data_IF_657488944025
#
_entry.id   IF_657488944025
#
_cell.length_a   1.000
_cell.length_b   1.000
_cell.length_c   1.000
_cell.angle_alpha   90.00
_cell.angle_beta   90.00
_cell.angle_gamma   90.00
#
_symmetry.space_group_name_H-M   'P 1'
#
loop_
_entity.id
_entity.type
_entity.pdbx_description
1 polymer ?
#
# COMPACT_ATOMS: atom_id res chain seq x y z
N UNK A 1 29.31 36.46 -27.93
CA UNK A 1 28.99 36.85 -26.93
C UNK A 1 27.16 36.52 -27.05
N UNK A 2 26.94 35.21 -27.65
CA UNK A 2 26.98 34.11 -26.30
C UNK A 2 26.01 34.69 -25.39
N UNK A 3 24.92 34.72 -25.11
CA UNK A 3 24.30 33.95 -23.90
C UNK A 3 23.23 33.36 -24.17
N UNK A 4 22.62 32.21 -24.77
CA UNK A 4 21.10 31.69 -24.06
C UNK A 4 21.12 30.85 -23.15
N UNK A 5 20.77 31.33 -21.86
CA UNK A 5 20.30 30.87 -20.70
C UNK A 5 19.69 29.75 -21.20
N UNK A 6 19.58 28.33 -21.46
CA UNK A 6 18.74 27.24 -21.45
C UNK A 6 18.14 26.83 -20.06
N UNK A 7 17.11 27.16 -19.55
CA UNK A 7 16.43 27.00 -18.62
C UNK A 7 15.95 25.63 -18.54
N UNK A 8 16.97 24.95 -17.55
CA UNK A 8 16.58 23.58 -17.19
C UNK A 8 15.25 22.89 -16.62
N UNK A 9 14.82 22.35 -17.48
CA UNK A 9 13.26 21.61 -17.20
C UNK A 9 13.42 20.70 -15.87
N UNK A 10 13.04 21.09 -14.53
CA UNK A 10 12.88 20.10 -13.44
C UNK A 10 11.79 18.90 -13.98
N UNK A 11 12.48 17.64 -14.02
CA UNK A 11 12.36 16.51 -14.38
C UNK A 11 11.88 16.20 -13.16
N UNK A 12 10.35 16.12 -13.23
CA UNK A 12 9.62 15.87 -12.02
C UNK A 12 10.08 14.63 -12.02
N UNK A 13 10.04 14.23 -10.59
CA UNK A 13 10.59 12.59 -10.55
C UNK A 13 9.45 12.12 -10.66
N UNK A 14 9.92 10.49 -11.75
CA UNK A 14 8.90 9.58 -11.83
C UNK A 14 7.89 9.19 -10.96
N UNK A 15 6.24 9.02 -11.04
CA UNK A 15 5.37 8.93 -9.72
C UNK A 15 5.61 7.54 -9.38
N UNK A 16 5.21 7.52 -8.22
CA UNK A 16 5.32 6.31 -7.19
C UNK A 16 4.80 5.20 -8.06
N UNK A 17 5.42 4.00 -6.93
CA UNK A 17 4.71 2.80 -7.62
C UNK A 17 3.34 2.38 -6.64
N UNK A 18 2.28 2.56 -7.45
CA UNK A 18 1.04 2.19 -7.00
C UNK A 18 1.10 0.48 -6.55
N UNK A 19 -0.39 -0.19 -6.12
CA UNK A 19 -0.80 -1.77 -5.84
C UNK A 19 -0.81 -2.24 -7.57
N UNK A 20 -0.20 -3.14 -8.03
CA UNK A 20 -0.64 -3.49 -9.25
C UNK A 20 -1.50 -5.25 -9.22
N UNK A 21 -1.00 -5.66 -7.77
CA UNK A 21 -1.45 -7.04 -7.59
C UNK A 21 -2.23 -7.22 -6.09
N UNK A 22 -3.18 -7.64 -6.34
CA UNK A 22 -3.64 -7.96 -4.54
C UNK A 22 -3.62 -9.41 -4.21
N UNK A 23 -3.55 -10.27 -2.92
CA UNK A 23 -3.06 -11.44 -2.68
C UNK A 23 -3.31 -11.69 -1.56
N UNK A 24 -4.43 -12.98 -1.21
CA UNK A 24 -4.41 -13.74 -0.14
C UNK A 24 -3.44 -14.67 0.14
N UNK A 25 -3.04 -15.27 1.25
CA UNK A 25 -2.32 -16.78 1.62
C UNK A 25 -3.24 -17.38 2.13
N UNK A 26 -3.45 -18.74 1.31
CA UNK A 26 -4.57 -19.75 2.25
C UNK A 26 -3.88 -20.31 3.25
N UNK A 27 -4.74 -20.45 4.82
CA UNK A 27 -4.01 -20.86 5.90
C UNK A 27 -3.81 -22.69 5.58
N UNK A 28 -4.45 -23.35 5.01
CA UNK A 28 -4.42 -24.74 4.85
C UNK A 28 -2.97 -25.00 4.29
N UNK A 29 -2.58 -24.16 2.97
CA UNK A 29 -1.76 -24.61 2.24
C UNK A 29 -0.70 -23.52 1.99
N UNK A 30 -0.74 -22.54 2.72
CA UNK A 30 0.13 -21.74 2.45
C UNK A 30 0.49 -21.29 0.94
N UNK A 31 -0.13 -21.80 -0.16
CA UNK A 31 -0.04 -20.91 -0.92
C UNK A 31 -0.52 -19.73 -1.49
N UNK A 32 -0.09 -18.47 -2.11
CA UNK A 32 -0.42 -17.32 -2.62
C UNK A 32 -2.00 -17.44 -3.40
N UNK A 33 -3.09 -17.14 -3.39
CA UNK A 33 -3.84 -16.64 -4.20
C UNK A 33 -3.59 -15.24 -4.50
N UNK A 34 -4.87 -14.79 -6.06
CA UNK A 34 -4.35 -13.78 -6.84
C UNK A 34 -6.07 -13.26 -6.14
N UNK A 35 -6.29 -11.88 -5.36
CA UNK A 35 -7.64 -11.46 -5.67
C UNK A 35 -8.12 -10.57 -6.47
N UNK A 36 -9.24 -10.81 -7.15
CA UNK A 36 -9.60 -10.08 -8.42
C UNK A 36 -9.55 -8.54 -8.38
N UNK A 37 -9.77 -8.25 -7.31
CA UNK A 37 -10.27 -6.49 -6.72
C UNK A 37 -9.70 -6.28 -5.77
N UNK A 38 -9.44 -5.04 -5.47
CA UNK A 38 -9.57 -4.47 -4.30
C UNK A 38 -10.61 -4.35 -3.02
N UNK A 39 -11.92 -4.49 -3.35
CA UNK A 39 -12.75 -4.33 -2.77
C UNK A 39 -12.86 -6.14 -2.13
N UNK A 40 -12.94 -7.08 -3.04
CA UNK A 40 -12.30 -8.36 -2.08
C UNK A 40 -11.20 -8.19 -1.82
N UNK A 41 -10.19 -7.82 -1.61
CA UNK A 41 -8.94 -8.29 -1.03
C UNK A 41 -9.41 -7.15 0.44
N UNK A 42 -9.85 -6.30 0.30
CA UNK A 42 -10.32 -5.39 1.83
C UNK A 42 -11.28 -6.14 2.21
N UNK A 43 -12.19 -7.06 2.16
CA UNK A 43 -13.64 -7.77 2.49
C UNK A 43 -12.44 -8.68 3.42
N UNK A 44 -11.70 -9.84 2.44
CA UNK A 44 -10.77 -10.85 3.23
C UNK A 44 -10.10 -10.01 4.53
N UNK A 45 -9.35 -9.18 3.73
CA UNK A 45 -8.28 -8.51 5.15
C UNK A 45 -9.08 -8.09 6.41
N UNK A 46 -10.36 -7.21 6.38
CA UNK A 46 -11.00 -6.68 7.31
C UNK A 46 -11.54 -8.31 8.17
N UNK A 47 -11.61 -9.40 7.61
CA UNK A 47 -12.33 -10.51 8.51
C UNK A 47 -11.30 -11.57 8.95
N UNK A 48 -10.18 -11.32 8.53
CA UNK A 48 -8.83 -12.42 8.53
C UNK A 48 -8.71 -12.87 9.48
N UNK A 49 -8.70 -12.36 10.71
CA UNK A 49 -8.71 -13.05 12.16
C UNK A 49 -9.75 -14.20 12.50
N UNK A 50 -11.15 -13.86 11.90
CA UNK A 50 -12.55 -14.39 12.56
C UNK A 50 -12.57 -15.39 11.55
N UNK A 51 -11.97 -15.07 10.09
CA UNK A 51 -12.59 -16.26 8.38
C UNK A 51 -11.45 -16.25 8.28
N UNK A 52 -10.48 -17.01 8.33
CA UNK A 52 -9.30 -17.05 7.75
C UNK A 52 -9.14 -17.64 5.97
N UNK A 53 -8.48 -16.75 4.99
CA UNK A 53 -8.11 -16.97 3.81
C UNK A 53 -8.18 -18.49 3.90
N UNK A 54 -9.15 -19.15 2.98
CA UNK A 54 -8.83 -20.80 2.18
C UNK A 54 -8.85 -20.63 0.67
N UNK A 55 -8.13 -21.64 0.03
CA UNK A 55 -8.59 -21.71 -1.52
C UNK A 55 -9.71 -21.68 -1.88
N UNK A 56 -10.46 -22.38 -1.13
CA UNK A 56 -11.92 -22.55 -1.73
C UNK A 56 -12.99 -21.68 -1.30
N UNK A 57 -12.62 -20.33 -0.82
CA UNK A 57 -12.94 -19.52 -0.97
C UNK A 57 -13.06 -18.62 -2.61
N UNK A 58 -11.97 -18.86 -3.42
CA UNK A 58 -11.93 -18.52 -4.43
C UNK A 58 -12.49 -19.36 -5.78
N UNK A 59 -13.51 -19.24 -6.56
CA UNK A 59 -14.35 -19.96 -7.13
C UNK A 59 -13.37 -20.66 -8.00
N UNK A 60 -13.62 -22.32 -8.35
CA UNK A 60 -12.73 -23.41 -8.86
C UNK A 60 -10.89 -22.97 -8.30
N UNK A 61 -11.28 -23.03 -7.22
CA UNK A 61 -9.92 -23.05 -6.75
C UNK A 61 -9.63 -23.91 -5.48
N UNK A 62 -8.41 -24.84 -5.12
CA UNK A 62 -8.49 -25.63 -4.27
C UNK A 62 -6.91 -25.61 -3.84
N UNK A 63 -6.68 -25.70 -2.75
CA UNK A 63 -5.43 -26.39 -2.14
C UNK A 63 -4.41 -27.23 -2.83
N UNK A 64 -5.01 -28.03 -3.89
CA UNK A 64 -4.14 -28.81 -4.82
C UNK A 64 -3.74 -28.27 -6.02
N UNK A 65 -4.21 -27.27 -6.41
CA UNK A 65 -3.58 -26.52 -7.52
C UNK A 65 -2.55 -25.60 -7.33
N UNK A 66 -1.41 -25.40 -7.77
CA UNK A 66 -0.21 -24.29 -7.86
C UNK A 66 -0.63 -22.82 -7.45
N UNK A 67 0.09 -22.73 -6.52
CA UNK A 67 -0.05 -20.98 -6.59
C UNK A 67 -0.32 -19.71 -7.68
N UNK A 68 -0.93 -18.74 -7.28
CA UNK A 68 -0.84 -17.68 -8.33
C UNK A 68 0.16 -16.79 -8.39
N UNK A 69 1.22 -16.93 -7.23
CA UNK A 69 2.19 -16.24 -6.84
C UNK A 69 2.78 -17.14 -5.94
N UNK A 70 4.06 -17.03 -6.19
CA UNK A 70 5.57 -17.20 -4.98
C UNK A 70 5.96 -15.97 -4.61
N UNK A 71 6.12 -15.59 -3.28
CA UNK A 71 6.73 -14.98 -2.39
C UNK A 71 8.24 -15.44 -2.60
N UNK A 72 8.74 -14.19 -3.55
CA UNK A 72 9.95 -13.99 -3.91
C UNK A 72 10.58 -12.88 -4.14
N UNK A 73 11.45 -12.66 -4.57
CA UNK A 73 12.62 -11.08 -4.69
C UNK A 73 12.32 -10.83 -6.39
N UNK A 74 11.23 -11.17 -7.45
CA UNK A 74 11.32 -10.60 -8.26
C UNK A 74 9.75 -9.60 -8.50
N UNK A 75 9.22 -9.15 -7.51
CA UNK A 75 8.32 -8.31 -6.84
C UNK A 75 8.78 -7.45 -5.65
N UNK A 76 8.56 -6.72 -5.69
CA UNK A 76 8.42 -6.00 -3.84
C UNK A 76 6.87 -6.31 -3.51
N UNK A 77 6.73 -7.07 -2.34
CA UNK A 77 5.70 -7.33 -1.46
C UNK A 77 5.48 -6.50 0.01
N UNK A 78 4.36 -5.94 0.00
CA UNK A 78 4.01 -5.39 1.04
C UNK A 78 2.91 -6.07 1.42
N UNK A 79 2.50 -5.87 2.97
CA UNK A 79 1.60 -7.23 3.97
C UNK A 79 0.95 -6.19 4.80
N UNK A 80 -0.19 -5.78 4.35
CA UNK A 80 -0.81 -5.02 5.32
C UNK A 80 -1.42 -5.38 6.83
N UNK A 81 -1.37 -5.05 7.87
CA UNK A 81 -1.85 -5.81 9.02
C UNK A 81 -3.42 -6.22 9.00
N UNK A 82 -3.32 -7.33 9.17
CA UNK A 82 -5.18 -8.21 9.81
C UNK A 82 -5.86 -7.61 10.44
N UNK A 83 -7.22 -7.60 10.14
CA UNK A 83 -8.50 -6.68 10.72
C UNK A 83 -8.56 -5.36 10.28
N UNK A 84 -7.33 -4.76 9.19
CA UNK A 84 -8.01 -3.18 8.95
C UNK A 84 -9.75 -3.16 8.32
N UNK A 85 -10.47 -1.82 8.20
CA UNK A 85 -11.88 -2.06 7.63
C UNK A 85 -11.69 -1.47 6.62
N UNK A 86 -12.67 -2.30 5.52
CA UNK A 86 -12.70 -1.84 4.29
C UNK A 86 -12.91 -0.32 4.34
N UNK A 87 -12.71 0.00 2.87
CA UNK A 87 -12.61 1.77 2.84
C UNK A 87 -14.18 1.83 2.54
N UNK A 88 -14.80 3.02 2.75
CA UNK A 88 -15.93 3.32 2.60
C UNK A 88 -16.55 3.20 1.72
N UNK A 89 -17.96 3.05 1.22
CA UNK A 89 -18.63 3.06 0.27
C UNK A 89 -18.51 4.15 -0.63
N UNK A 90 -18.10 3.91 -2.25
CA UNK A 90 -17.94 5.29 -2.86
C UNK A 90 -15.92 5.82 -2.67
N UNK A 91 -15.58 5.29 -1.93
CA UNK A 91 -13.97 5.76 -1.49
C UNK A 91 -12.80 4.63 -2.66
N UNK A 92 -11.83 4.74 -2.91
CA UNK A 92 -11.02 3.97 -2.83
C UNK A 92 -9.70 4.34 -1.99
N UNK A 93 -9.24 3.44 -1.42
CA UNK A 93 -7.89 3.64 -0.88
C UNK A 93 -6.94 3.36 -1.64
N UNK A 94 -5.76 4.65 -2.12
CA UNK A 94 -4.45 4.29 -2.70
C UNK A 94 -3.61 4.37 -2.24
N UNK A 95 -2.65 3.22 -2.70
CA UNK A 95 -1.38 2.83 -1.89
C UNK A 95 -0.11 3.14 -2.78
N UNK A 96 0.80 4.26 -2.49
CA UNK A 96 2.10 4.80 -3.47
C UNK A 96 3.07 4.10 -2.41
N UNK A 97 4.08 3.15 -3.06
CA UNK A 97 5.19 2.53 -2.52
C UNK A 97 6.23 4.54 -2.86
N UNK A 98 7.26 4.39 -2.20
CA UNK A 98 7.66 5.55 -1.94
C UNK A 98 9.01 4.86 -2.75
N UNK A 99 9.89 5.90 -3.41
CA UNK A 99 10.94 5.43 -4.70
C UNK A 99 12.42 4.77 -3.55
N UNK A 100 12.65 5.29 -2.41
CA UNK A 100 13.49 4.59 -1.40
C UNK A 100 12.79 3.09 -0.91
N UNK A 101 11.70 3.14 -1.23
CA UNK A 101 11.33 1.30 -0.70
C UNK A 101 10.98 1.59 0.84
N UNK A 102 11.07 2.80 1.41
CA UNK A 102 10.80 2.70 3.18
C UNK A 102 9.38 2.81 3.80
N UNK A 103 8.85 3.09 2.99
CA UNK A 103 7.54 2.51 3.25
C UNK A 103 6.31 3.31 2.34
N UNK A 104 4.70 2.86 2.46
CA UNK A 104 4.14 3.37 1.36
C UNK A 104 3.57 4.62 2.17
N UNK A 105 2.58 5.44 0.93
CA UNK A 105 1.73 6.68 1.26
C UNK A 105 0.60 6.12 1.05
N UNK A 106 -0.47 6.46 1.80
CA UNK A 106 -1.80 6.12 1.72
C UNK A 106 -2.64 7.44 0.86
N UNK A 107 -3.68 7.61 0.87
CA UNK A 107 -4.45 8.50 0.30
C UNK A 107 -5.90 7.64 -0.34
N UNK A 108 -7.02 8.61 -0.34
CA UNK A 108 -8.34 8.02 -0.53
C UNK A 108 -8.42 8.64 -2.01
N UNK A 109 -9.34 8.44 -2.84
CA UNK A 109 -9.40 8.71 -4.13
C UNK A 109 -10.81 8.59 -3.90
N UNK A 110 -11.40 10.17 -3.42
CA UNK A 110 -13.50 10.34 -3.35
C UNK A 110 -13.68 9.19 -4.75
N UNK A 111 -15.37 9.63 -4.87
CA UNK A 111 -16.32 9.27 -5.77
C UNK A 111 -16.17 10.26 -7.18
N UNK A 112 -15.44 11.63 -6.97
CA UNK A 112 -15.27 12.52 -7.58
C UNK A 112 -13.91 12.43 -8.26
N UNK A 113 -13.05 11.53 -7.93
CA UNK A 113 -11.90 11.25 -8.14
C UNK A 113 -10.89 12.14 -7.84
N UNK A 114 -11.16 12.97 -6.89
CA UNK A 114 -10.30 13.76 -6.10
C UNK A 114 -9.54 12.78 -5.16
N UNK A 115 -7.61 13.16 -5.04
CA UNK A 115 -7.23 12.56 -4.22
C UNK A 115 -6.75 13.37 -2.86
N UNK A 116 -6.94 12.48 -1.60
CA UNK A 116 -7.18 13.17 -0.04
C UNK A 116 -6.03 12.16 0.04
N UNK A 117 -5.04 13.14 0.94
CA UNK A 117 -4.10 12.67 1.73
C UNK A 117 -4.20 12.25 3.25
N UNK A 118 -5.12 13.52 3.67
CA UNK A 118 -5.07 13.42 5.29
C UNK A 118 -6.62 13.16 5.23
N UNK A 119 -6.89 12.76 6.92
CA UNK A 119 -8.38 13.20 7.84
C UNK A 119 -8.52 14.38 7.48
N UNK A 120 -8.31 15.54 8.13
CA UNK A 120 -8.90 17.27 7.68
C UNK A 120 -9.79 17.17 6.16
N UNK A 121 -8.36 16.91 5.16
CA UNK A 121 -9.16 16.52 3.69
C UNK A 121 -10.62 16.22 3.57
N UNK A 122 -10.59 14.64 4.32
CA UNK A 122 -12.41 14.14 3.99
C UNK A 122 -13.19 14.48 5.06
N UNK A 123 -12.87 15.14 6.20
CA UNK A 123 -13.98 16.09 6.54
C UNK A 123 -14.16 16.69 6.17
N UNK A 124 -13.28 17.70 5.11
CA UNK A 124 -13.55 19.21 4.89
C UNK A 124 -14.19 18.51 3.29
N UNK A 125 -13.65 17.35 2.68
CA UNK A 125 -14.91 16.78 1.37
C UNK A 125 -15.98 16.48 1.49
N UNK A 126 -16.34 15.73 3.09
CA UNK A 126 -17.44 15.02 3.17
C UNK A 126 -18.59 16.57 3.60
N UNK A 127 -18.02 17.50 4.81
CA UNK A 127 -18.72 18.31 4.70
C UNK A 127 -19.13 19.14 3.27
N UNK A 128 -18.36 19.73 2.63
CA UNK A 128 -18.67 20.11 1.42
C UNK A 128 -19.69 19.31 0.22
N UNK A 129 -19.93 17.96 0.76
CA UNK A 129 -20.66 17.16 -0.45
C UNK A 129 -21.47 16.28 0.83
N UNK A 130 -22.76 16.55 0.97
CA UNK A 130 -23.67 15.79 1.89
C UNK A 130 -23.99 14.65 1.68
N UNK A 131 -23.96 13.96 0.62
CA UNK A 131 -24.43 12.84 -0.07
C UNK A 131 -23.72 11.75 0.60
N UNK A 132 -22.04 11.80 0.85
CA UNK A 132 -20.88 11.12 1.42
C UNK A 132 -21.15 10.92 3.02
N UNK A 133 -22.16 12.15 3.55
CA UNK A 133 -22.29 11.77 5.39
C UNK A 133 -22.20 10.19 5.42
N UNK A 134 -22.68 9.24 4.71
CA UNK A 134 -22.22 7.71 5.51
C UNK A 134 -21.49 6.87 5.39
N UNK A 135 -20.40 8.14 4.97
CA UNK A 135 -18.86 7.45 5.34
C UNK A 135 -18.25 8.16 6.37
N UNK A 136 -18.45 7.62 7.59
CA UNK A 136 -17.88 8.41 8.78
C UNK A 136 -16.36 8.19 8.62
N UNK A 137 -16.04 9.85 9.36
CA UNK A 137 -14.36 9.92 9.67
C UNK A 137 -13.51 8.83 9.88
N UNK A 138 -14.12 8.49 10.98
CA UNK A 138 -13.61 6.85 11.42
C UNK A 138 -13.08 5.62 11.33
N UNK A 139 -13.90 5.65 9.76
CA UNK A 139 -13.73 4.44 8.67
C UNK A 139 -12.49 4.52 8.06
N UNK A 140 -12.27 5.51 7.63
CA UNK A 140 -10.99 6.29 6.63
C UNK A 140 -9.37 5.71 7.55
N UNK A 141 -8.66 4.64 7.58
CA UNK A 141 -7.70 4.14 8.19
C UNK A 141 -6.19 4.68 6.89
N UNK A 142 -5.26 5.02 7.73
CA UNK A 142 -4.43 5.52 7.07
C UNK A 142 -3.08 4.33 7.47
N UNK A 143 -3.44 3.16 7.79
CA UNK A 143 -2.22 2.25 8.36
C UNK A 143 -2.02 2.18 6.98
N UNK A 144 -0.61 1.91 7.16
CA UNK A 144 0.30 1.35 5.75
C UNK A 144 0.29 -0.01 5.64
N UNK A 145 0.62 -1.58 4.49
CA UNK A 145 1.21 -2.16 4.46
C UNK A 145 2.92 -2.40 4.75
N UNK A 146 3.09 -3.38 5.68
CA UNK A 146 4.69 -3.80 5.96
C UNK A 146 5.49 -3.75 4.49
N UNK A 147 6.09 -2.85 3.99
CA UNK A 147 7.41 -3.47 3.09
C UNK A 147 8.13 -4.48 3.92
N UNK A 148 8.45 -5.28 2.60
CA UNK A 148 8.83 -7.02 3.11
C UNK A 148 10.52 -6.50 2.28
N UNK A 149 11.73 -6.27 3.09
CA UNK A 149 13.03 -6.03 2.93
C UNK A 149 13.16 -6.91 2.14
N UNK A 150 13.34 -8.31 2.00
CA UNK A 150 13.63 -9.25 1.37
C UNK A 150 13.81 -9.66 0.14
N UNK A 151 11.92 -8.36 -0.28
CA UNK A 151 11.91 -8.49 -1.71
C UNK A 151 12.13 -7.31 -2.46
N UNK A 152 12.79 -6.04 -1.90
CA UNK A 152 12.84 -4.51 -2.44
C UNK A 152 14.07 -5.30 -3.47
N UNK A 153 14.01 -5.07 -4.37
CA UNK A 153 15.52 -4.89 -5.76
C UNK A 153 16.75 -3.99 -5.18
N UNK A 154 17.94 -5.00 -5.38
CA UNK A 154 19.26 -4.84 -4.40
C UNK A 154 19.48 -3.87 -5.17
N UNK A 155 20.61 -3.07 -4.43
CA UNK A 155 21.18 -1.90 -4.72
C UNK A 155 20.64 -0.31 -4.14
N UNK A 156 19.13 -0.67 -3.66
CA UNK A 156 18.14 0.90 -3.00
C UNK A 156 18.30 0.55 -1.86
N UNK A 157 19.27 0.02 -1.43
CA UNK A 157 19.18 -0.39 0.54
C UNK A 157 20.79 -0.20 0.28
N UNK A 158 21.34 0.56 -0.09
CA UNK A 158 22.46 1.71 0.34
C UNK A 158 22.28 2.61 2.04
N UNK A 159 22.01 2.09 3.25
CA UNK A 159 21.42 2.59 4.17
C UNK A 159 23.01 3.26 4.49
N UNK A 160 23.12 4.67 3.94
CA UNK A 160 24.38 4.76 5.19
C UNK A 160 24.16 4.95 6.22
N UNK A 161 25.47 4.23 7.47
CA UNK A 161 25.19 4.17 8.73
C UNK A 161 25.16 5.81 9.15
N UNK A 162 24.48 6.30 10.25
CA UNK A 162 23.72 6.84 10.84
C UNK A 162 25.22 7.29 11.83
N UNK A 163 26.45 8.21 11.58
CA UNK A 163 27.51 8.42 12.36
C UNK A 163 26.65 8.55 14.16
N UNK A 164 27.09 7.69 14.77
CA UNK A 164 26.67 7.82 16.20
C UNK A 164 28.04 8.75 16.38
N UNK A 165 27.67 9.91 16.92
CA UNK A 165 28.80 10.78 17.73
C UNK A 165 29.37 9.86 18.68
N UNK A 166 30.54 9.91 18.16
CA UNK A 166 31.38 9.48 19.54
C UNK A 166 31.43 10.17 21.07
N UNK A 167 31.30 8.91 22.12
CA UNK A 167 32.00 9.33 23.43
C UNK A 167 33.02 9.51 23.41
N UNK A 168 33.55 11.01 23.36
CA UNK A 168 34.71 11.00 24.00
C UNK A 168 35.14 10.24 25.39
N UNK A 169 35.84 9.33 25.47
CA UNK A 169 36.81 8.89 26.65
C UNK A 169 37.60 10.08 26.89
N UNK A 170 37.79 10.86 28.18
CA UNK A 170 38.45 11.43 28.30
C UNK A 170 39.66 10.49 29.54
N UNK A 171 40.91 10.71 29.55
CA UNK A 171 42.20 9.98 29.88
C UNK A 171 42.17 10.20 32.08
#
# INVERSE_FOLDING_TARGET
MEEHTEKSKKIGGAPGRSIDIYAAQCEKCLKWRKIDSQEVYEEIRSTIQEDPFVCEKKQGKSCRDAGDLEYDSTRTWVIDKPGLPKTPRGFKRSLVLRKDFSKMDAYYITPTGKKLRTRNEIAAFIDANPDYKHAPLGDFNFTVPKVMEDTVPCGITERTPKRSKGLAMID
#
